data_IF_433954444845
#
_entry.id   IF_433954444845
#
_cell.length_a   1.000
_cell.length_b   1.000
_cell.length_c   1.000
_cell.angle_alpha   90.00
_cell.angle_beta   90.00
_cell.angle_gamma   90.00
#
_symmetry.space_group_name_H-M   'P 1'
#
loop_
_entity.id
_entity.type
_entity.pdbx_description
1 polymer ?
#
# COMPACT_ATOMS: atom_id res chain seq x y z
N UNK A 1 7.13 9.02 3.75
CA UNK A 1 6.71 8.20 3.12
C UNK A 1 5.03 8.58 2.09
N UNK A 2 5.38 8.74 1.01
CA UNK A 2 4.12 8.17 0.12
C UNK A 2 3.54 6.92 0.48
N UNK A 3 2.39 6.31 -0.15
CA UNK A 3 2.44 4.78 -0.38
C UNK A 3 2.65 4.37 -1.50
N UNK A 4 3.02 4.99 -2.10
CA UNK A 4 4.11 4.38 -3.32
C UNK A 4 5.60 4.13 -2.53
N UNK A 5 6.11 4.68 -2.27
CA UNK A 5 7.67 4.56 -1.42
C UNK A 5 7.33 3.43 -0.40
N UNK A 6 6.08 3.37 0.44
CA UNK A 6 5.90 2.12 1.09
C UNK A 6 5.23 0.78 0.53
N UNK A 7 4.88 1.14 -0.73
CA UNK A 7 4.95 -0.52 -1.21
C UNK A 7 5.69 -0.69 -1.64
N UNK A 8 7.00 0.13 -2.51
CA UNK A 8 8.17 -0.46 -2.87
C UNK A 8 9.32 -0.91 -2.53
N UNK A 9 8.96 -0.39 -0.98
CA UNK A 9 9.74 -1.07 -0.01
C UNK A 9 9.73 -2.42 1.01
N UNK A 10 8.05 -2.25 1.20
CA UNK A 10 7.33 -2.98 2.34
C UNK A 10 7.96 -4.48 2.50
N UNK A 11 8.38 -5.04 1.35
CA UNK A 11 9.30 -6.28 1.37
C UNK A 11 10.60 -6.13 2.38
N UNK A 12 11.38 -5.09 2.08
CA UNK A 12 12.61 -4.80 2.77
C UNK A 12 12.39 -4.25 3.87
N UNK A 13 11.23 -3.12 4.65
CA UNK A 13 11.01 -3.41 5.76
C UNK A 13 10.75 -3.92 6.96
N UNK A 14 10.06 -4.90 6.23
CA UNK A 14 9.84 -6.18 6.93
C UNK A 14 10.47 -7.16 7.37
N UNK A 15 11.49 -7.05 6.49
CA UNK A 15 12.69 -8.48 6.80
C UNK A 15 13.85 -7.37 7.64
N UNK A 16 13.76 -6.23 7.61
CA UNK A 16 14.78 -5.56 8.55
C UNK A 16 14.39 -5.25 9.58
N UNK A 17 13.13 -5.27 9.81
CA UNK A 17 12.46 -5.18 11.21
C UNK A 17 11.87 -6.69 11.92
N UNK A 18 11.44 -7.90 11.49
CA UNK A 18 11.30 -9.28 11.56
C UNK A 18 12.30 -10.52 11.32
N UNK A 19 13.13 -9.87 10.16
CA UNK A 19 14.33 -11.08 10.23
C UNK A 19 15.84 -10.76 10.31
N UNK A 20 15.77 -9.67 11.27
CA UNK A 20 17.09 -8.91 11.81
C UNK A 20 17.34 -10.02 12.97
N UNK A 21 18.40 -10.19 13.56
CA UNK A 21 19.47 -10.33 14.45
C UNK A 21 19.88 -9.65 14.99
N UNK A 22 19.87 -8.26 15.17
CA UNK A 22 20.18 -7.29 15.85
C UNK A 22 18.87 -6.79 16.82
N UNK A 23 19.34 -6.54 17.52
CA UNK A 23 18.52 -5.77 18.97
C UNK A 23 17.96 -4.20 18.37
N UNK A 24 18.97 -3.82 17.54
CA UNK A 24 18.42 -2.00 17.47
C UNK A 24 19.27 -2.19 15.97
N UNK A 25 18.29 -1.38 14.81
CA UNK A 25 18.48 -1.24 13.62
C UNK A 25 18.59 0.41 13.39
N UNK A 26 18.65 0.72 11.96
CA UNK A 26 18.71 1.63 11.52
C UNK A 26 17.60 1.68 10.39
N UNK A 27 16.79 2.78 10.00
CA UNK A 27 15.87 3.10 9.51
C UNK A 27 16.56 3.32 7.60
N UNK A 28 17.15 2.72 7.10
CA UNK A 28 17.51 3.03 5.81
C UNK A 28 16.60 3.16 4.86
N UNK A 29 15.43 2.18 4.56
CA UNK A 29 14.29 2.24 3.89
C UNK A 29 13.50 3.82 3.92
N UNK A 30 14.06 4.86 5.01
CA UNK A 30 13.65 6.00 4.91
C UNK A 30 14.06 6.97 3.79
N UNK A 31 15.35 6.75 2.93
CA UNK A 31 16.16 6.86 2.20
C UNK A 31 15.05 7.69 0.74
N UNK A 32 14.06 6.87 0.26
CA UNK A 32 13.29 6.79 -0.33
C UNK A 32 12.58 8.40 -0.61
N UNK A 33 12.28 8.57 0.56
CA UNK A 33 11.51 10.06 1.15
C UNK A 33 12.29 11.33 0.34
N UNK A 34 13.25 10.92 -0.13
CA UNK A 34 14.73 12.13 -0.32
C UNK A 34 13.78 13.03 -1.89
N UNK A 35 12.71 13.30 -1.78
CA UNK A 35 12.22 14.76 -2.51
C UNK A 35 12.50 15.79 -1.56
N UNK A 36 12.92 16.37 -2.07
CA UNK A 36 13.85 17.74 -1.65
C UNK A 36 14.50 17.74 -0.44
N UNK A 37 15.98 18.06 -0.90
CA UNK A 37 17.16 18.34 0.83
C UNK A 37 16.07 19.15 2.08
N UNK A 38 15.48 18.13 2.72
CA UNK A 38 15.25 18.19 3.85
C UNK A 38 16.48 17.92 4.87
N UNK A 39 17.02 18.84 5.53
CA UNK A 39 18.45 18.18 6.39
C UNK A 39 17.86 17.58 7.82
N UNK A 40 16.45 17.54 8.20
CA UNK A 40 15.68 17.11 9.08
C UNK A 40 16.18 15.46 9.03
N UNK A 41 15.93 14.81 7.51
CA UNK A 41 15.95 13.63 6.83
C UNK A 41 17.20 12.63 7.14
N UNK A 42 17.75 13.19 7.14
CA UNK A 42 19.48 12.59 7.30
C UNK A 42 19.41 12.32 8.58
N UNK A 43 18.90 13.11 9.77
CA UNK A 43 19.39 12.89 11.30
C UNK A 43 18.38 11.89 11.41
N UNK A 44 17.22 11.54 10.87
CA UNK A 44 15.91 10.85 11.19
C UNK A 44 16.83 9.42 10.47
N UNK A 45 17.32 9.28 9.27
CA UNK A 45 17.98 8.25 8.97
C UNK A 45 18.77 7.57 9.44
N UNK A 46 19.97 8.10 10.35
CA UNK A 46 21.11 7.63 11.21
C UNK A 46 20.70 7.36 12.21
N UNK A 47 19.34 7.15 12.76
CA UNK A 47 18.41 7.54 14.36
C UNK A 47 18.01 5.91 14.37
N UNK A 48 19.05 4.78 15.02
CA UNK A 48 19.03 3.57 15.49
C UNK A 48 18.41 3.60 16.54
N UNK A 49 16.62 2.62 16.26
CA UNK A 49 15.89 2.36 17.08
C UNK A 49 15.61 0.66 17.11
N UNK A 50 15.27 0.27 18.54
CA UNK A 50 15.06 -0.69 19.01
C UNK A 50 14.06 -1.83 18.04
N UNK A 51 14.23 -3.16 17.77
CA UNK A 51 13.32 -3.77 17.02
C UNK A 51 12.35 -3.81 17.44
N UNK A 52 12.27 -4.73 18.63
CA UNK A 52 10.89 -4.24 19.33
C UNK A 52 9.90 -3.52 19.33
N UNK A 53 10.39 -2.06 19.44
CA UNK A 53 9.50 -1.11 19.01
C UNK A 53 9.06 -0.47 17.34
N UNK A 54 9.93 -0.93 16.90
CA UNK A 54 9.61 -1.04 15.27
C UNK A 54 7.91 -2.17 15.01
N UNK A 55 8.58 -3.18 15.60
CA UNK A 55 7.78 -4.63 15.79
C UNK A 55 6.15 -3.52 16.03
N UNK A 56 6.15 -3.11 17.31
CA UNK A 56 5.07 -2.56 18.20
C UNK A 56 4.48 -1.83 17.02
N UNK A 57 5.11 -1.13 16.47
CA UNK A 57 4.83 -0.05 15.34
C UNK A 57 4.20 0.20 14.16
N UNK A 58 5.13 -0.93 13.77
CA UNK A 58 4.43 -1.90 12.29
C UNK A 58 2.98 -2.79 12.60
N UNK A 59 2.83 -3.22 13.69
CA UNK A 59 1.70 -3.76 14.12
C UNK A 59 0.16 -3.06 14.50
N UNK A 60 0.74 -2.01 15.09
CA UNK A 60 -0.11 -0.96 15.19
C UNK A 60 -0.58 -0.32 13.64
N UNK A 61 0.37 -0.20 12.79
CA UNK A 61 0.77 0.13 11.15
C UNK A 61 -0.37 -0.60 10.71
N UNK A 62 -0.11 -1.73 10.74
CA UNK A 62 -0.78 -2.73 9.50
C UNK A 62 -1.62 -3.66 9.91
N UNK A 63 -1.76 -3.81 11.38
CA UNK A 63 -3.52 -4.77 12.18
C UNK A 63 -2.56 -5.86 12.36
N UNK A 64 -1.14 -6.15 12.56
CA UNK A 64 -0.76 -7.71 12.62
C UNK A 64 0.90 -7.31 12.19
N UNK A 65 1.63 -8.78 12.45
CA UNK A 65 3.00 -9.22 11.92
C UNK A 65 3.54 -9.72 10.57
N UNK A 66 2.17 -9.86 10.01
CA UNK A 66 1.83 -10.90 8.41
C UNK A 66 2.38 -9.83 7.25
N UNK A 67 3.54 -9.78 6.37
CA UNK A 67 3.74 -9.07 5.78
C UNK A 67 2.42 -9.08 4.64
N UNK A 68 1.85 -9.64 4.09
CA UNK A 68 0.01 -10.35 3.19
C UNK A 68 -0.87 -9.27 4.05
N UNK A 69 -0.87 -9.04 5.22
CA UNK A 69 -1.82 -8.43 5.82
C UNK A 69 -1.13 -6.88 5.54
N UNK A 70 0.17 -6.47 5.75
CA UNK A 70 0.16 -4.86 4.91
C UNK A 70 0.19 -4.86 3.96
N UNK A 71 0.26 -6.12 2.92
CA UNK A 71 0.24 -6.02 1.76
C UNK A 71 -0.92 -5.20 1.29
N UNK A 72 -2.06 -6.47 2.04
CA UNK A 72 -3.76 -6.00 1.74
C UNK A 72 -3.99 -4.55 2.17
N UNK A 73 -3.79 -3.96 2.89
CA UNK A 73 -3.99 -2.79 3.87
C UNK A 73 -3.59 -2.09 2.53
N UNK A 74 -1.89 -2.22 1.83
CA UNK A 74 -1.61 -1.06 1.10
C UNK A 74 -2.81 -1.26 -0.30
N UNK A 75 -3.15 -2.26 -0.54
CA UNK A 75 -3.99 -2.63 -1.86
C UNK A 75 -5.59 -2.01 -1.16
N UNK A 76 -5.56 -2.50 -0.54
CA UNK A 76 -6.62 -1.48 -0.04
C UNK A 76 -6.69 0.42 0.39
N UNK A 77 -5.97 0.85 0.30
CA UNK A 77 -5.77 2.60 0.11
C UNK A 77 -5.34 2.67 -1.17
N UNK A 78 -5.02 1.81 -1.58
CA UNK A 78 -4.84 1.61 -3.37
C UNK A 78 -6.41 1.72 -4.07
N UNK A 79 -7.24 0.66 -3.64
CA UNK A 79 -8.45 1.33 -4.21
C UNK A 79 -9.40 2.20 -3.89
N UNK A 80 -8.88 2.81 -2.73
CA UNK A 80 -10.06 4.21 -2.64
C UNK A 80 -8.92 4.73 -3.65
N UNK A 81 -7.40 4.94 -4.01
CA UNK A 81 -7.34 5.72 -5.24
C UNK A 81 -7.66 5.75 -6.45
N UNK A 82 -8.33 4.41 -6.52
CA UNK A 82 -8.78 4.14 -8.07
C UNK A 82 -10.06 4.68 -8.01
N UNK A 83 -11.03 3.78 -6.92
CA UNK A 83 -12.27 4.12 -6.80
C UNK A 83 -13.06 5.31 -5.98
N UNK A 84 -12.03 6.00 -5.14
CA UNK A 84 -13.09 6.99 -4.23
C UNK A 84 -13.51 6.82 -3.57
N UNK A 85 -15.12 7.23 -3.31
CA UNK A 85 -16.07 7.35 -2.60
C UNK A 85 -16.85 6.17 -2.89
N UNK A 86 -16.70 5.91 -4.30
CA UNK A 86 -17.62 4.82 -5.06
C UNK A 86 -16.86 3.12 -4.10
N UNK A 87 -15.62 3.14 -3.80
CA UNK A 87 -15.26 2.05 -2.99
C UNK A 87 -16.50 1.72 -1.67
N UNK A 88 -16.83 2.85 -1.27
CA UNK A 88 -17.82 2.47 -0.44
C UNK A 88 -19.24 2.01 -0.69
N UNK A 89 -19.54 1.74 -2.38
CA UNK A 89 -20.53 1.33 -2.85
C UNK A 89 -20.10 -0.07 -3.37
N UNK A 90 -20.16 -0.93 -2.74
CA UNK A 90 -20.31 -2.43 -3.23
C UNK A 90 -21.31 -2.60 -5.15
N UNK A 91 -22.36 -1.98 -5.12
CA UNK A 91 -23.32 -2.36 -5.46
C UNK A 91 -22.71 -1.56 -7.23
N UNK A 92 -22.46 -0.42 -7.25
CA UNK A 92 -21.91 0.13 -7.70
C UNK A 92 -20.43 -0.58 -8.74
N UNK A 93 -19.28 -0.88 -7.55
CA UNK A 93 -18.34 -1.86 -8.23
C UNK A 93 -18.36 -3.41 -8.39
N UNK A 94 -19.81 -3.91 -8.53
CA UNK A 94 -19.77 -5.29 -8.78
C UNK A 94 -21.16 -5.16 -9.95
N UNK A 95 -21.46 -4.06 -11.04
CA UNK A 95 -21.92 -3.78 -11.63
C UNK A 95 -20.39 -3.66 -12.85
N UNK A 96 -21.04 -4.51 -14.16
CA UNK A 96 -20.12 -4.16 -15.23
C UNK A 96 -20.52 -2.86 -15.87
N UNK A 97 -21.40 -2.27 -16.23
CA UNK A 97 -21.90 -1.08 -16.73
C UNK A 97 -21.40 0.41 -15.86
N UNK A 98 -21.67 0.21 -14.65
CA UNK A 98 -20.87 0.97 -14.00
C UNK A 98 -19.60 1.23 -13.89
N UNK A 99 -18.62 -0.16 -14.23
CA UNK A 99 -17.16 0.19 -14.59
C UNK A 99 -16.91 0.77 -15.40
N UNK A 100 -17.54 0.30 -16.57
CA UNK A 100 -16.78 0.76 -17.95
C UNK A 100 -16.86 2.30 -17.78
N UNK A 101 -18.64 2.92 -17.33
CA UNK A 101 -18.60 4.04 -17.80
C UNK A 101 -18.10 5.03 -16.46
N UNK A 102 -17.29 4.49 -15.44
CA UNK A 102 -16.12 4.97 -14.62
C UNK A 102 -15.35 5.34 -14.80
N UNK A 103 -14.68 4.47 -16.11
CA UNK A 103 -13.30 4.42 -16.12
C UNK A 103 -13.07 5.34 -17.66
N UNK A 104 -14.37 5.79 -18.20
CA UNK A 104 -14.77 6.51 -19.50
C UNK A 104 -15.04 7.79 -18.79
N UNK A 105 -15.45 8.11 -17.81
CA UNK A 105 -15.91 9.03 -17.45
C UNK A 105 -14.30 9.81 -16.35
N UNK A 106 -13.89 8.72 -15.69
CA UNK A 106 -13.03 9.35 -15.46
C UNK A 106 -11.38 9.18 -15.69
N UNK A 107 -10.40 10.09 -16.92
CA UNK A 107 -9.28 9.53 -16.68
C UNK A 107 -8.45 9.23 -15.98
N UNK A 108 -7.89 7.95 -16.39
CA UNK A 108 -7.16 7.89 -15.17
C UNK A 108 -5.74 8.76 -15.16
N UNK A 109 -5.07 9.27 -14.23
CA UNK A 109 -4.07 10.39 -13.76
C UNK A 109 -3.28 9.11 -13.40
N UNK A 110 -1.85 9.25 -13.55
CA UNK A 110 -0.45 8.46 -13.58
C UNK A 110 -0.84 7.95 -12.23
N UNK A 111 -1.35 8.43 -10.99
CA UNK A 111 -1.31 7.32 -9.93
C UNK A 111 -2.48 6.42 -9.81
N UNK A 112 -3.61 7.02 -10.35
CA UNK A 112 -4.47 6.05 -10.78
C UNK A 112 -4.15 4.64 -11.61
N UNK A 113 -3.37 4.84 -12.51
CA UNK A 113 -2.82 3.91 -13.39
C UNK A 113 -2.03 3.21 -12.43
N UNK A 114 -1.15 3.35 -12.22
CA UNK A 114 0.17 2.85 -11.04
C UNK A 114 -0.98 1.98 -10.09
N UNK A 115 -1.97 2.47 -9.19
CA UNK A 115 -2.59 1.75 -8.47
C UNK A 115 -3.30 0.89 -9.20
N UNK A 116 -4.03 0.85 -9.94
CA UNK A 116 -4.95 -0.23 -10.68
C UNK A 116 -4.05 -1.04 -11.49
N UNK A 117 -2.73 -1.41 -11.41
CA UNK A 117 -2.02 -2.25 -12.39
C UNK A 117 -1.16 -2.79 -10.81
N UNK A 118 -1.06 -2.61 -10.06
CA UNK A 118 -0.54 -2.94 -8.24
C UNK A 118 -1.71 -3.88 -8.23
N UNK A 119 -3.10 -3.15 -7.69
CA UNK A 119 -3.99 -4.28 -7.44
C UNK A 119 -4.30 -5.32 -8.80
N UNK A 120 -4.73 -5.10 -9.90
CA UNK A 120 -5.08 -5.81 -10.79
C UNK A 120 -4.33 -6.30 -12.03
N UNK A 121 -2.84 -6.03 -12.44
CA UNK A 121 -2.08 -6.16 -13.23
C UNK A 121 -2.58 -5.18 -14.69
N UNK A 122 -1.82 -5.06 -15.62
CA UNK A 122 -1.66 -4.11 -16.89
C UNK A 122 -3.02 -4.90 -17.80
N UNK A 123 -3.62 -5.95 -17.86
CA UNK A 123 -4.57 -6.43 -18.67
C UNK A 123 -5.52 -7.61 -18.12
N UNK A 124 -6.23 -6.90 -16.86
CA UNK A 124 -7.26 -7.61 -16.24
C UNK A 124 -8.63 -7.61 -16.73
N UNK A 125 -9.17 -8.01 -17.06
CA UNK A 125 -10.80 -8.17 -17.58
C UNK A 125 -11.80 -7.95 -16.30
N UNK A 126 -12.80 -7.48 -16.39
CA UNK A 126 -13.89 -7.06 -15.64
C UNK A 126 -14.08 -7.91 -14.41
N UNK A 127 -13.96 -9.34 -14.85
CA UNK A 127 -14.18 -10.04 -14.30
C UNK A 127 -13.33 -10.84 -13.08
N UNK A 128 -12.02 -10.21 -13.62
CA UNK A 128 -11.31 -10.74 -12.40
C UNK A 128 -10.57 -9.23 -11.95
N UNK A 129 -10.99 -8.11 -11.88
CA UNK A 129 -11.32 -6.91 -11.41
C UNK A 129 -12.23 -7.32 -9.92
N UNK A 130 -13.21 -7.36 -10.22
CA UNK A 130 -14.34 -7.67 -9.37
C UNK A 130 -14.17 -8.72 -8.53
N UNK A 131 -13.25 -9.91 -9.13
CA UNK A 131 -12.93 -11.18 -7.76
C UNK A 131 -12.06 -10.45 -7.24
N UNK A 132 -10.87 -9.85 -7.44
CA UNK A 132 -10.06 -9.11 -6.94
C UNK A 132 -10.61 -7.98 -5.64
N UNK A 133 -11.10 -7.21 -6.11
CA UNK A 133 -11.77 -5.97 -5.04
C UNK A 133 -12.85 -6.84 -3.56
N UNK A 134 -13.31 -8.08 -4.42
CA UNK A 134 -14.23 -9.01 -3.27
C UNK A 134 -12.87 -9.76 -2.55
N UNK A 135 -12.14 -9.81 -3.00
CA UNK A 135 -11.14 -10.76 -2.39
C UNK A 135 -9.94 -9.38 -1.47
N UNK A 136 -9.73 -8.64 -1.80
CA UNK A 136 -9.43 -7.45 -0.65
C UNK A 136 -10.30 -7.04 0.17
N UNK A 137 -11.75 -6.89 0.02
CA UNK A 137 -12.67 -6.18 1.02
C UNK A 137 -12.92 -7.48 1.91
N UNK A 138 -12.60 -8.71 1.83
CA UNK A 138 -13.58 -9.77 2.79
C UNK A 138 -12.39 -9.79 3.49
N UNK A 139 -11.00 -9.70 3.40
CA UNK A 139 -10.10 -10.02 4.25
C UNK A 139 -9.19 -8.77 4.89
N UNK A 140 -9.98 -7.72 5.19
CA UNK A 140 -9.55 -6.70 5.93
C UNK A 140 -10.46 -7.05 7.25
N UNK A 141 -9.89 -6.52 8.51
CA UNK A 141 -10.56 -7.00 9.72
C UNK A 141 -11.27 -6.18 10.38
#
# INVERSE_FOLDING_TARGET
MTIWEVWERVEEIYEEIFNTNEEKISRQWINVCRLKKDTGLDVQINRIFGVEYLQEKWIIAFGGQDIRQAQRLLKYMMLFIIFGSHMADTNYLFDNGHLAEFFEKSPADENRLRAFNICFGESADWQRIKAKVSKIRRQLP
#
